data_IF_710481466201
#
_entry.id   IF_710481466201
#
_cell.length_a   1.000
_cell.length_b   1.000
_cell.length_c   1.000
_cell.angle_alpha   90.00
_cell.angle_beta   90.00
_cell.angle_gamma   90.00
#
_symmetry.space_group_name_H-M   'P 1'
#
loop_
_entity.id
_entity.type
_entity.pdbx_description
1 polymer ?
#
# COMPACT_ATOMS: atom_id res chain seq x y z
N UNK A 1 -23.75 -35.24 -17.03
CA UNK A 1 -23.82 -34.01 -17.25
C UNK A 1 -22.67 -33.24 -16.40
N UNK A 2 -21.72 -32.48 -17.00
CA UNK A 2 -20.35 -32.15 -16.58
C UNK A 2 -20.33 -31.02 -15.51
N UNK A 3 -19.95 -31.38 -14.38
CA UNK A 3 -19.40 -30.49 -13.43
C UNK A 3 -18.40 -30.00 -13.49
N UNK A 4 -17.90 -28.95 -14.01
CA UNK A 4 -17.18 -27.67 -14.21
C UNK A 4 -16.51 -27.84 -12.68
N UNK A 5 -15.12 -27.97 -12.63
CA UNK A 5 -14.75 -27.12 -11.56
C UNK A 5 -14.30 -26.59 -11.66
N UNK A 6 -14.38 -25.58 -10.80
CA UNK A 6 -14.37 -24.15 -10.54
C UNK A 6 -12.94 -24.24 -9.75
N UNK A 7 -11.87 -24.53 -10.12
CA UNK A 7 -10.49 -24.09 -9.63
C UNK A 7 -10.73 -22.77 -8.75
N UNK A 8 -11.52 -22.77 -7.27
CA UNK A 8 -10.89 -22.31 -6.40
C UNK A 8 -9.62 -21.91 -5.92
N UNK A 9 -8.84 -20.60 -6.91
CA UNK A 9 -7.70 -20.47 -6.42
C UNK A 9 -7.56 -19.81 -4.66
N UNK A 10 -7.73 -21.24 -3.65
CA UNK A 10 -7.62 -20.17 -2.69
C UNK A 10 -6.13 -19.59 -2.56
N UNK A 11 -6.10 -18.23 -2.07
CA UNK A 11 -4.30 -17.99 -2.06
C UNK A 11 -3.76 -18.30 -0.93
N UNK A 12 -2.82 -18.72 -1.07
CA UNK A 12 -2.06 -19.21 0.31
C UNK A 12 -2.27 -18.42 1.13
N UNK A 13 -2.49 -18.09 2.59
CA UNK A 13 -2.52 -17.10 2.76
C UNK A 13 -0.77 -16.88 3.98
N UNK A 14 -0.12 -15.20 3.50
CA UNK A 14 -0.82 -14.50 3.41
C UNK A 14 0.21 -14.00 2.07
N UNK A 15 -0.54 -14.25 0.82
CA UNK A 15 -0.25 -13.57 -0.53
C UNK A 15 0.49 -12.23 -0.42
N UNK A 16 0.08 -11.28 0.79
CA UNK A 16 0.60 -10.15 1.06
C UNK A 16 1.05 -9.93 2.71
N UNK A 17 1.54 -11.10 3.14
CA UNK A 17 2.48 -11.13 4.17
C UNK A 17 1.71 -10.34 5.42
N UNK A 18 2.81 -10.03 6.46
CA UNK A 18 2.45 -9.34 7.49
C UNK A 18 3.27 -8.16 7.10
N UNK A 19 2.71 -7.04 6.74
CA UNK A 19 3.59 -5.85 6.12
C UNK A 19 4.58 -5.58 7.46
N UNK A 20 5.45 -5.36 6.81
CA UNK A 20 7.21 -5.21 7.56
C UNK A 20 6.72 -4.04 8.42
N UNK A 21 6.63 -3.48 9.46
CA UNK A 21 6.40 -2.85 10.00
C UNK A 21 7.89 -2.04 10.07
N UNK A 22 7.77 -0.76 9.94
CA UNK A 22 9.01 0.73 9.98
C UNK A 22 9.16 0.47 10.85
N UNK A 23 9.82 -0.01 11.65
CA UNK A 23 10.51 -0.14 13.26
C UNK A 23 11.32 1.01 13.50
N UNK A 24 12.26 0.94 12.23
CA UNK A 24 13.43 1.82 12.30
C UNK A 24 13.04 3.75 11.65
N UNK A 25 11.77 3.96 11.26
CA UNK A 25 11.21 4.89 10.59
C UNK A 25 11.89 5.37 9.43
N UNK A 26 12.27 4.09 8.35
CA UNK A 26 13.47 4.51 7.25
C UNK A 26 12.48 5.27 6.14
N UNK A 27 11.20 5.37 6.78
CA UNK A 27 10.07 6.27 5.58
C UNK A 27 9.27 7.46 6.87
N UNK A 28 9.89 8.05 7.79
CA UNK A 28 9.72 8.89 8.57
C UNK A 28 9.33 10.18 8.08
N UNK A 29 10.41 11.13 7.20
CA UNK A 29 9.86 11.76 6.73
C UNK A 29 8.82 12.22 5.72
N UNK A 30 8.18 11.20 4.45
CA UNK A 30 7.22 10.89 3.61
C UNK A 30 6.21 10.66 4.67
N UNK A 31 6.01 9.42 5.68
CA UNK A 31 4.86 9.58 6.32
C UNK A 31 4.47 10.91 7.07
N UNK A 32 5.76 11.54 7.82
CA UNK A 32 5.26 12.72 8.43
C UNK A 32 4.51 14.09 8.03
N UNK A 33 4.95 14.13 6.59
CA UNK A 33 4.21 15.05 5.35
C UNK A 33 2.76 14.61 5.18
N UNK A 34 2.84 13.03 4.50
CA UNK A 34 1.39 12.53 4.60
C UNK A 34 0.24 12.40 5.40
N UNK A 35 1.08 12.64 6.73
CA UNK A 35 0.20 12.68 8.13
C UNK A 35 -0.08 14.18 8.43
N UNK A 36 0.38 15.14 8.15
CA UNK A 36 0.45 16.55 8.24
C UNK A 36 0.01 17.00 7.37
N UNK A 37 -0.56 16.47 5.78
CA UNK A 37 -1.65 16.57 4.90
C UNK A 37 -3.35 16.28 5.06
N UNK A 38 -2.97 15.00 5.66
CA UNK A 38 -4.55 14.28 6.26
C UNK A 38 -4.68 14.76 7.29
N UNK A 39 -3.70 15.16 8.35
CA UNK A 39 -4.92 16.48 9.14
C UNK A 39 -5.12 17.81 9.40
N UNK A 40 -4.25 18.71 8.20
CA UNK A 40 -5.24 19.57 7.45
C UNK A 40 -6.55 19.25 6.82
N UNK A 41 -6.57 18.44 6.00
CA UNK A 41 -7.62 17.76 4.97
C UNK A 41 -8.59 17.11 5.57
N UNK A 42 -8.82 17.15 6.78
CA UNK A 42 -9.65 16.13 7.73
C UNK A 42 -9.91 14.65 7.47
N UNK A 43 -8.46 14.26 7.27
CA UNK A 43 -8.64 12.81 6.82
C UNK A 43 -9.29 12.57 5.40
N UNK A 44 -9.30 13.67 4.60
CA UNK A 44 -9.88 13.22 3.22
C UNK A 44 -8.30 12.91 2.40
N UNK A 45 -8.02 11.64 1.87
CA UNK A 45 -6.94 11.14 1.27
C UNK A 45 -6.51 11.57 0.01
N UNK A 46 -7.77 11.74 -0.90
CA UNK A 46 -7.45 12.49 -2.37
C UNK A 46 -7.00 13.57 -2.01
N UNK A 47 -6.92 14.65 -1.28
CA UNK A 47 -6.27 15.67 -1.25
C UNK A 47 -4.90 15.52 -1.25
N UNK A 48 -4.33 14.53 -0.28
CA UNK A 48 -2.99 13.57 -0.40
C UNK A 48 -2.42 12.77 -0.59
N UNK A 49 -3.03 12.34 -1.83
CA UNK A 49 -2.96 11.38 -3.13
C UNK A 49 -1.10 11.17 -3.36
N UNK A 50 -0.88 12.49 -3.80
CA UNK A 50 0.33 12.49 -3.96
C UNK A 50 1.95 11.98 -2.75
N UNK A 51 1.31 12.44 -2.06
CA UNK A 51 2.14 12.09 -0.52
C UNK A 51 1.96 10.83 0.04
N UNK A 52 0.59 10.52 -0.53
CA UNK A 52 0.44 8.76 -0.22
C UNK A 52 1.63 8.09 -0.83
N UNK A 53 1.54 8.57 -2.28
CA UNK A 53 2.24 7.56 -3.38
C UNK A 53 3.85 8.18 -3.20
N UNK A 54 4.22 8.90 -2.78
CA UNK A 54 5.55 9.02 -2.41
C UNK A 54 5.73 7.95 -1.11
N UNK A 55 5.21 7.94 -0.09
CA UNK A 55 5.44 7.49 1.21
C UNK A 55 5.36 5.67 0.70
N UNK A 56 4.07 5.63 -0.39
CA UNK A 56 4.01 3.96 -0.69
C UNK A 56 5.56 3.68 -1.08
N UNK A 57 5.75 4.21 -2.51
CA UNK A 57 7.06 4.38 -3.16
C UNK A 57 8.10 3.83 -2.25
N UNK A 58 8.37 4.54 -0.94
CA UNK A 58 9.92 4.74 -0.03
C UNK A 58 9.47 3.63 0.35
N UNK A 59 8.61 3.07 0.81
CA UNK A 59 8.21 1.29 1.96
C UNK A 59 8.29 0.39 0.80
N UNK A 60 8.19 0.43 -0.54
CA UNK A 60 8.36 -0.25 -1.68
C UNK A 60 9.84 -0.59 -2.22
N UNK A 61 10.72 0.65 -1.86
CA UNK A 61 12.19 0.65 -2.55
C UNK A 61 13.02 0.29 -0.99
N UNK A 62 12.47 0.48 0.23
CA UNK A 62 12.95 -0.21 1.52
C UNK A 62 12.87 -1.56 1.74
N UNK A 63 12.04 -2.22 0.75
CA UNK A 63 11.65 -3.87 1.12
C UNK A 63 10.61 -3.59 1.99
N UNK A 64 10.19 -2.69 2.81
CA UNK A 64 8.83 -2.72 3.99
C UNK A 64 7.77 -3.03 3.80
N UNK A 65 7.63 -3.31 1.82
CA UNK A 65 6.44 -3.54 1.32
C UNK A 65 6.66 -4.05 0.12
N UNK A 66 5.94 -5.26 -0.37
CA UNK A 66 6.52 -5.72 -1.70
C UNK A 66 6.31 -4.78 -3.05
N UNK A 67 6.80 -4.88 -3.63
CA UNK A 67 6.99 -4.16 -4.70
C UNK A 67 6.11 -4.32 -6.27
N UNK A 68 4.46 -3.60 -6.34
CA UNK A 68 3.57 -3.61 -7.07
C UNK A 68 3.36 -2.31 -7.76
N UNK A 69 2.83 -2.12 -8.96
CA UNK A 69 2.18 -0.84 -9.41
C UNK A 69 1.26 -0.10 -8.89
N UNK A 70 1.17 1.37 -8.41
CA UNK A 70 0.47 1.91 -7.89
C UNK A 70 -1.10 1.69 -8.23
N UNK A 71 -1.45 1.51 -9.26
CA UNK A 71 -2.31 1.23 -9.91
C UNK A 71 -3.00 0.32 -9.32
N UNK A 72 -1.97 -0.98 -8.47
CA UNK A 72 -2.51 -2.52 -8.09
C UNK A 72 -3.01 -1.45 -6.24
N UNK A 73 -2.63 -0.94 -6.11
CA UNK A 73 -2.79 -0.09 -4.81
C UNK A 73 -4.28 0.59 -4.92
N UNK A 74 -4.59 0.97 -5.72
CA UNK A 74 -5.92 2.45 -6.03
C UNK A 74 -5.95 3.27 -6.50
N UNK A 75 -4.08 3.59 -6.56
CA UNK A 75 -3.65 4.92 -7.12
C UNK A 75 -3.80 5.26 -8.55
N UNK A 76 -5.31 6.35 -9.07
CA UNK A 76 -5.58 6.24 -10.42
C UNK A 76 -4.30 6.84 -11.12
N UNK A 77 -4.16 6.80 -12.55
CA UNK A 77 -3.14 6.98 -13.32
C UNK A 77 -3.85 8.39 -13.40
#
# INVERSE_FOLDING_TARGET
>A
MNLAKNKVNTPIPPEKGSFPLDHFGECKTETKEYMACLAVNEGVHRNCEELAKIYIACRMDRGLMAKEPLENLGFKK
#
